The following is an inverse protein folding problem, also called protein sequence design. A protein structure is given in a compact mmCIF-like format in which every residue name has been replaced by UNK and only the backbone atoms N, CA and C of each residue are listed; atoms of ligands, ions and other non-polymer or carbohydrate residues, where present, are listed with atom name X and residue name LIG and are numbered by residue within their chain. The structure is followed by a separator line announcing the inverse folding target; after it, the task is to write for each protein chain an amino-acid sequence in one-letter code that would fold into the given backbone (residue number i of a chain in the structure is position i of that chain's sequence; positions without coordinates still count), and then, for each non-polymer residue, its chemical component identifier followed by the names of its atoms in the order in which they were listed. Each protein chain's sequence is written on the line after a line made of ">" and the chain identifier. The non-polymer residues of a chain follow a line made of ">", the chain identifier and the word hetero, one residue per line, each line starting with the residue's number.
data_IF_279886392754
#
_entry.id   IF_279886392754
#
_cell.length_a   1.000
_cell.length_b   1.000
_cell.length_c   1.000
_cell.angle_alpha   90.00
_cell.angle_beta   90.00
_cell.angle_gamma   90.00
#
_symmetry.space_group_name_H-M   'P 1'
#
loop_
_entity.id
_entity.type
_entity.pdbx_description
1 polymer ?
#
# COMPACT_ATOMS: atom_id res chain seq x y z
N UNK A 1 8.25 -10.64 12.00
CA UNK A 1 7.16 -11.24 10.75
C UNK A 1 7.65 -10.41 9.55
N UNK A 2 7.25 -10.44 8.07
CA UNK A 2 7.75 -9.63 7.44
C UNK A 2 6.43 -9.19 6.81
N UNK A 3 6.22 -7.99 7.41
CA UNK A 3 5.19 -7.20 7.04
C UNK A 3 5.03 -6.05 5.86
N UNK A 4 4.29 -6.30 4.74
CA UNK A 4 4.29 -5.39 3.69
C UNK A 4 3.51 -4.57 3.58
N UNK A 5 3.72 -3.56 2.87
CA UNK A 5 2.82 -2.01 2.85
C UNK A 5 2.42 -1.41 1.44
N UNK A 6 1.16 -1.06 0.93
CA UNK A 6 1.23 -0.57 -0.47
C UNK A 6 1.82 0.83 -0.07
N UNK A 7 3.18 1.16 -0.11
CA UNK A 7 3.80 2.56 0.37
C UNK A 7 3.58 4.11 -0.50
N UNK A 8 2.20 3.60 -1.63
CA UNK A 8 2.42 4.68 -2.67
C UNK A 8 2.19 5.96 -2.08
N UNK A 9 1.32 6.13 -0.66
CA UNK A 9 0.88 7.94 -0.20
C UNK A 9 1.92 7.82 0.65
N UNK A 10 2.94 6.92 1.31
CA UNK A 10 3.73 7.22 2.24
C UNK A 10 5.03 7.97 1.19
N UNK A 11 5.07 7.99 0.51
CA UNK A 11 5.94 8.31 -0.63
C UNK A 11 6.02 9.45 -1.77
N UNK A 12 3.95 9.29 -1.95
CA UNK A 12 3.98 10.56 -2.84
C UNK A 12 2.87 11.54 -2.52
N UNK A 13 2.81 11.37 -1.24
CA UNK A 13 1.45 12.06 -0.94
C UNK A 13 2.10 12.99 0.87
N UNK A 14 1.86 14.41 0.62
CA UNK A 14 2.15 14.91 1.63
C UNK A 14 0.64 15.65 2.60
N UNK A 15 -0.48 15.14 2.14
CA UNK A 15 -1.34 15.15 2.95
C UNK A 15 -2.06 14.18 3.85
N UNK A 16 -2.96 14.45 4.38
CA UNK A 16 -3.93 13.59 5.11
C UNK A 16 -3.39 12.03 5.20
N UNK A 17 -3.90 11.75 3.93
CA UNK A 17 -3.84 9.96 3.74
C UNK A 17 -2.23 9.57 4.10
N UNK A 18 -1.16 10.41 3.49
CA UNK A 18 0.32 10.32 3.76
C UNK A 18 0.34 10.06 5.12
N UNK A 19 0.12 11.27 5.75
CA UNK A 19 0.06 11.54 6.99
C UNK A 19 -0.08 10.31 7.65
N UNK A 20 -0.95 9.98 7.94
CA UNK A 20 -1.65 8.95 8.28
C UNK A 20 -0.81 7.26 8.14
N UNK A 21 -0.34 7.04 6.88
CA UNK A 21 0.37 6.04 6.32
C UNK A 21 1.57 6.26 7.09
N UNK A 22 2.13 7.30 6.86
CA UNK A 22 3.57 7.57 7.97
C UNK A 22 3.18 7.33 9.82
N UNK A 23 2.55 7.54 10.09
CA UNK A 23 2.10 7.18 11.38
C UNK A 23 1.70 6.41 11.60
N UNK A 24 1.32 5.20 11.13
CA UNK A 24 0.94 4.29 11.35
C UNK A 24 2.58 3.20 11.21
N UNK A 25 3.42 3.26 9.71
CA UNK A 25 4.91 2.87 10.43
C UNK A 25 5.64 3.48 11.18
N UNK A 26 5.35 4.31 11.59
CA UNK A 26 6.52 4.78 12.84
C UNK A 26 6.08 4.06 14.18
N UNK A 27 4.45 4.21 14.41
CA UNK A 27 4.20 3.35 15.31
C UNK A 27 4.57 1.87 15.50
N UNK A 28 4.45 1.34 14.59
CA UNK A 28 5.14 0.06 14.54
C UNK A 28 6.29 -0.41 14.40
N UNK A 29 7.39 0.59 13.99
CA UNK A 29 8.34 0.63 13.93
C UNK A 29 9.02 0.33 15.33
N UNK A 30 8.38 1.59 16.16
CA UNK A 30 8.08 2.03 17.97
C UNK A 30 8.26 0.69 18.62
N UNK A 31 6.82 0.46 18.25
CA UNK A 31 6.48 -0.64 18.89
C UNK A 31 6.39 -2.17 19.08
N UNK A 32 7.25 -2.64 17.78
CA UNK A 32 7.47 -3.89 16.86
C UNK A 32 8.43 -3.56 16.50
N UNK A 33 9.80 -3.79 17.13
CA UNK A 33 11.37 -3.23 16.00
C UNK A 33 11.52 -4.46 15.37
N UNK A 34 11.45 -5.85 16.23
CA UNK A 34 11.77 -6.93 15.42
C UNK A 34 11.33 -7.67 14.41
N UNK A 35 9.90 -6.95 14.11
CA UNK A 35 9.44 -7.33 12.32
C UNK A 35 10.16 -6.60 11.78
N UNK A 36 10.08 -6.88 10.13
CA UNK A 36 10.83 -6.06 8.94
C UNK A 36 9.75 -5.48 8.37
N UNK A 37 9.58 -4.53 7.94
CA UNK A 37 8.84 -3.41 6.99
C UNK A 37 8.90 -3.49 5.87
N UNK A 38 7.98 -3.85 4.63
CA UNK A 38 8.47 -3.75 3.40
C UNK A 38 7.45 -2.73 2.70
N UNK A 39 8.17 -1.70 2.08
CA UNK A 39 7.05 -0.25 1.88
C UNK A 39 7.38 -0.53 -0.19
N UNK A 40 6.31 -1.37 -0.80
CA UNK A 40 6.05 -1.76 -1.97
C UNK A 40 5.30 -0.46 -2.75
N UNK A 41 6.32 0.74 -3.25
CA UNK A 41 6.16 2.07 -4.05
C UNK A 41 6.25 1.85 -4.96
N UNK A 42 5.10 2.33 -6.67
CA UNK A 42 5.48 2.53 -7.87
C UNK A 42 6.88 3.33 -8.14
N UNK A 43 7.38 4.15 -7.63
CA UNK A 43 8.39 4.68 -7.60
C UNK A 43 8.89 5.39 -6.47
N UNK A 44 10.49 6.15 -6.32
CA UNK A 44 10.88 6.35 -4.82
C UNK A 44 10.08 7.59 -4.36
N UNK A 45 9.30 8.36 -4.90
CA UNK A 45 8.46 9.57 -4.91
C UNK A 45 9.25 10.80 -4.74
N UNK A 46 8.68 11.19 -3.36
CA UNK A 46 9.78 12.70 -2.60
C UNK A 46 10.09 11.72 -1.78
N UNK A 47 11.73 11.40 -1.53
CA UNK A 47 12.38 10.97 -0.29
C UNK A 47 12.12 12.15 0.99
N UNK A 48 12.02 13.33 1.15
CA UNK A 48 11.53 14.09 2.71
C UNK A 48 10.20 13.97 3.06
N UNK A 49 9.45 13.22 2.58
CA UNK A 49 8.39 12.37 3.32
C UNK A 49 8.78 11.65 4.28
N UNK A 50 9.24 10.71 4.04
CA UNK A 50 9.90 9.54 4.31
C UNK A 50 11.51 8.93 4.42
N UNK A 51 11.95 9.81 4.55
CA UNK A 51 13.83 9.45 4.70
C UNK A 51 13.88 9.17 6.36
N UNK A 52 13.09 9.66 7.36
CA UNK A 52 13.08 9.32 8.56
C UNK A 52 12.72 7.70 8.80
N UNK A 53 11.74 7.05 8.03
CA UNK A 53 11.28 6.02 8.47
C UNK A 53 12.49 4.69 7.90
N UNK A 54 13.29 5.75 6.40
CA UNK A 54 14.12 4.42 6.17
C UNK A 54 15.45 4.51 6.59
N UNK A 55 15.63 5.63 7.66
CA UNK A 55 17.10 5.84 8.90
C UNK A 55 16.70 4.62 9.25
N UNK A 56 15.37 3.95 10.06
CA UNK A 56 15.49 2.35 10.58
C UNK A 56 15.58 1.23 9.26
N UNK A 57 16.54 0.46 10.09
CA UNK A 57 17.21 -0.75 9.38
C UNK A 57 15.90 -1.97 9.10
N UNK A 58 14.95 -1.64 9.94
CA UNK A 58 13.73 -2.42 9.91
C UNK A 58 12.92 -2.64 8.76
N UNK A 59 13.26 -1.01 7.89
CA UNK A 59 12.48 -0.64 7.01
C UNK A 59 13.22 -0.76 5.77
N UNK A 60 12.00 -0.98 5.03
CA UNK A 60 13.43 -1.29 3.05
C UNK A 60 12.24 -0.77 2.44
N UNK A 61 12.22 -0.09 1.69
CA UNK A 61 11.61 0.49 0.67
C UNK A 61 11.91 -0.38 -0.73
N UNK A 62 10.95 -0.66 -1.45
CA UNK A 62 11.18 -1.50 -2.64
C UNK A 62 10.58 -1.16 -3.63
N UNK A 63 10.63 -0.76 -4.90
CA UNK A 63 10.11 -0.31 -6.37
C UNK A 63 10.27 -1.26 -7.60
N UNK A 64 9.85 -1.27 -8.79
CA UNK A 64 10.30 -1.43 -9.48
C UNK A 64 11.57 -1.55 -10.13
N UNK A 65 11.77 -2.74 -11.08
CA UNK A 65 12.76 -2.08 -11.47
C UNK A 65 13.16 -1.22 -12.75
N UNK A 66 13.99 -0.66 -13.10
CA UNK A 66 14.03 0.43 -14.45
C UNK A 66 13.19 0.17 -15.22
N UNK A 67 13.49 -1.25 -15.97
CA UNK A 67 12.86 -1.95 -17.06
C UNK A 67 11.26 -1.90 -17.11
N UNK A 68 10.64 -2.27 -15.62
CA UNK A 68 9.14 -2.16 -15.43
C UNK A 68 8.73 -0.60 -14.87
N UNK A 69 9.48 0.17 -14.99
CA UNK A 69 9.04 1.81 -14.27
C UNK A 69 8.16 2.50 -15.77
N UNK A 70 8.47 1.87 -16.82
CA UNK A 70 7.97 2.44 -17.66
C UNK A 70 6.86 1.64 -18.40
N UNK A 71 6.26 0.29 -17.77
CA UNK A 71 4.90 0.05 -18.16
C UNK A 71 3.95 0.65 -17.28
N UNK A 72 4.17 1.41 -16.48
CA UNK A 72 3.27 2.41 -15.32
C UNK A 72 3.23 2.16 -14.20
N UNK A 73 3.41 2.49 -13.38
CA UNK A 73 3.50 1.90 -11.47
C UNK A 73 2.22 1.31 -11.30
N UNK A 74 1.42 1.78 -11.78
CA UNK A 74 -0.29 0.92 -11.49
C UNK A 74 -0.23 -0.43 -11.76
N UNK A 75 0.35 -0.59 -13.04
CA UNK A 75 0.12 -2.06 -13.56
C UNK A 75 1.22 -2.86 -12.97
N UNK A 76 2.74 -2.58 -12.15
CA UNK A 76 3.39 -3.53 -11.23
C UNK A 76 2.76 -3.64 -10.39
N UNK A 77 2.24 -2.00 -9.21
CA UNK A 77 1.49 -2.27 -7.93
C UNK A 77 0.46 -3.66 -8.26
N UNK A 78 -0.13 -3.31 -9.31
CA UNK A 78 -1.47 -4.85 -9.37
C UNK A 78 -0.87 -6.01 -9.46
N UNK A 79 0.73 -6.33 -10.53
CA UNK A 79 0.21 -7.33 -10.53
C UNK A 79 1.86 -8.28 -10.37
N UNK A 80 2.45 -7.35 -9.95
CA UNK A 80 4.17 -7.50 -9.69
C UNK A 80 4.12 -8.11 -7.90
N UNK A 81 3.25 -7.04 -7.56
CA UNK A 81 3.56 -6.81 -6.09
C UNK A 81 2.89 -8.47 -5.21
N UNK A 82 2.29 -9.44 -5.60
CA UNK A 82 1.78 -10.67 -5.07
C UNK A 82 2.81 -11.28 -5.45
N UNK A 83 3.93 -10.93 -6.51
CA UNK A 83 5.20 -12.02 -6.81
C UNK A 83 6.12 -11.87 -5.89
N UNK A 84 6.34 -10.22 -5.76
CA UNK A 84 7.75 -9.85 -4.88
C UNK A 84 7.29 -10.05 -3.51
N UNK A 85 5.70 -10.07 -3.08
CA UNK A 85 5.29 -10.51 -1.68
C UNK A 85 6.00 -12.15 -1.25
N UNK A 86 5.55 -12.80 -2.05
CA UNK A 86 6.01 -14.51 -2.36
C UNK A 86 7.68 -14.81 -2.00
N UNK A 87 8.58 -13.61 -3.06
CA UNK A 87 10.14 -13.77 -3.04
C UNK A 87 10.88 -13.08 -1.67
N UNK A 88 10.09 -11.94 -0.88
CA UNK A 88 10.25 -11.34 0.31
C UNK A 88 9.84 -12.06 1.35
N UNK A 89 9.32 -13.34 1.00
CA UNK A 89 8.57 -14.37 2.33
C UNK A 89 8.09 -13.28 3.12
N UNK A 90 7.31 -12.41 2.40
CA UNK A 90 5.97 -11.60 3.67
C UNK A 90 5.02 -12.39 4.10
N UNK A 91 4.58 -12.15 5.56
CA UNK A 91 3.43 -12.58 6.17
C UNK A 91 2.43 -12.40 5.90
N UNK A 92 2.22 -10.59 5.94
CA UNK A 92 1.11 -9.94 6.11
C UNK A 92 1.32 -9.09 5.05
N UNK A 93 0.15 -8.23 4.32
CA UNK A 93 0.26 -7.08 3.49
C UNK A 93 -0.77 -6.43 3.66
N UNK A 94 -0.59 -4.72 3.95
CA UNK A 94 -1.51 -3.85 4.60
C UNK A 94 -1.80 -2.56 3.49
N UNK A 95 -3.03 -2.94 3.18
CA UNK A 95 -3.33 -1.73 2.12
C UNK A 95 -3.84 -0.69 3.21
N UNK A 96 -2.90 0.29 2.71
CA UNK A 96 -3.25 1.87 3.87
C UNK A 96 -4.41 2.53 3.54
N UNK A 97 -4.90 2.50 2.31
CA UNK A 97 -5.81 3.45 1.66
C UNK A 97 -6.81 2.70 0.78
N UNK A 98 -8.13 1.88 1.17
CA UNK A 98 -9.14 1.61 0.88
C UNK A 98 -8.72 -0.12 -0.34
N UNK A 99 -7.92 -0.05 -0.53
CA UNK A 99 -7.38 -1.26 -1.26
C UNK A 99 -6.15 -1.84 -1.63
N UNK A 100 -6.84 -2.81 -1.95
CA UNK A 100 -5.16 -4.21 -1.98
C UNK A 100 -4.73 -4.21 -3.31
N UNK A 101 -3.31 -4.69 -3.98
CA UNK A 101 -3.07 -5.26 -5.30
C UNK A 101 -3.85 -6.36 -5.74
N UNK A 102 -4.55 -6.58 -7.12
CA UNK A 102 -5.32 -7.91 -7.42
C UNK A 102 -4.92 -8.81 -7.27
N UNK A 103 -3.05 -8.77 -7.20
CA UNK A 103 -2.72 -9.92 -7.10
C UNK A 103 -2.97 -10.92 -5.99
N UNK A 104 -3.14 -10.21 -5.35
CA UNK A 104 -3.26 -10.46 -3.53
C UNK A 104 -4.78 -10.87 -2.92
N UNK A 105 -5.91 -10.82 -3.97
CA UNK A 105 -6.86 -11.73 -3.89
C UNK A 105 -6.99 -13.19 -3.49
N UNK A 106 -6.34 -13.62 -3.98
CA UNK A 106 -5.85 -14.82 -3.54
C UNK A 106 -4.46 -15.54 -3.48
N UNK A 107 -4.06 -14.70 -2.43
CA UNK A 107 -2.58 -14.96 -2.14
C UNK A 107 -2.92 -15.90 -0.75
N UNK A 108 -3.25 -17.13 -0.77
CA UNK A 108 -3.71 -18.05 0.57
C UNK A 108 -2.47 -17.66 1.79
N UNK A 109 -1.32 -17.86 1.13
CA UNK A 109 0.32 -17.96 1.84
C UNK A 109 0.44 -16.12 2.43
N UNK A 110 -0.53 -15.22 2.46
CA UNK A 110 -0.10 -14.26 2.81
C UNK A 110 -1.73 -13.25 3.59
N UNK A 111 -1.49 -13.14 5.10
CA UNK A 111 -2.53 -12.37 5.47
C UNK A 111 -2.65 -10.88 4.91
N UNK A 112 -3.62 -10.87 5.06
CA UNK A 112 -3.92 -9.27 4.18
C UNK A 112 -4.91 -8.35 5.19
N UNK A 113 -4.50 -7.01 5.18
CA UNK A 113 -5.32 -5.68 5.42
C UNK A 113 -5.28 -4.91 5.46
N UNK A 114 -6.91 -4.30 5.03
CA UNK A 114 -7.16 -2.83 4.29
C UNK A 114 -7.68 -2.06 5.60
N UNK A 115 -6.92 -0.69 5.32
CA UNK A 115 -7.51 0.48 5.92
C UNK A 115 -8.97 1.15 5.10
N UNK A 116 -9.95 1.31 5.76
CA UNK A 116 -11.28 2.19 5.30
C UNK A 116 -10.76 3.03 5.43
N UNK A 117 -10.79 4.25 4.51
CA UNK A 117 -10.55 5.51 5.34
C UNK A 117 -12.30 6.35 5.85
N UNK A 118 -12.82 6.16 4.40
CA UNK A 118 -14.58 6.87 4.45
C UNK A 118 -15.18 5.73 3.15
N UNK A 119 -16.40 5.95 3.76
CA UNK A 119 -17.40 5.06 2.83
C UNK A 119 -18.66 6.12 2.36
N UNK A 120 -18.12 7.36 1.92
CA UNK A 120 -18.76 8.30 1.96
C UNK A 120 -19.28 8.11 0.57
N UNK A 121 -18.64 7.58 -0.34
CA UNK A 121 -19.52 7.22 -2.07
C UNK A 121 -20.26 6.19 -1.70
N UNK A 122 -20.69 5.75 -0.84
CA UNK A 122 -22.34 4.89 -0.37
C UNK A 122 -23.19 5.46 0.08
N UNK A 123 -22.77 6.66 1.20
CA UNK A 123 -23.77 7.08 2.09
C UNK A 123 -24.27 7.99 1.49
N UNK A 124 -23.16 9.24 0.50
CA UNK A 124 -23.62 9.78 -0.57
C UNK A 124 -23.35 10.34 -1.89
N UNK A 125 -24.11 9.12 -2.28
CA UNK A 125 -23.79 8.51 -3.71
C UNK A 125 -24.12 9.76 -5.02
N UNK A 126 -24.76 11.12 -4.45
CA UNK A 126 -25.46 12.29 -5.34
C UNK A 126 -23.98 12.94 -5.32
N UNK A 127 -22.97 13.04 -4.85
CA UNK A 127 -21.77 13.87 -4.60
C UNK A 127 -20.80 13.19 -6.08
N UNK A 128 -20.84 11.76 -6.16
CA UNK A 128 -19.98 11.06 -6.90
C UNK A 128 -20.60 10.64 -8.57
N UNK A 129 -19.84 11.22 -8.92
CA UNK A 129 -20.11 10.66 -10.30
C UNK A 129 -20.32 9.40 -10.59
N UNK A 130 -21.34 8.77 -11.50
CA UNK A 130 -21.80 7.00 -11.20
C UNK A 130 -20.62 6.07 -12.04
N UNK A 131 -19.56 6.23 -12.53
CA UNK A 131 -18.74 5.64 -13.05
C UNK A 131 -17.83 5.81 -11.96
N UNK A 132 -17.88 6.61 -11.21
CA UNK A 132 -16.77 6.43 -10.15
C UNK A 132 -16.76 5.75 -8.95
N UNK A 133 -18.26 5.75 -8.97
CA UNK A 133 -18.87 5.09 -7.71
C UNK A 133 -18.98 3.37 -7.80
N UNK A 134 -19.02 2.88 -9.41
CA UNK A 134 -18.93 1.66 -9.75
C UNK A 134 -17.73 1.05 -9.20
N UNK A 135 -16.51 2.04 -9.78
CA UNK A 135 -15.35 1.71 -10.03
C UNK A 135 -14.91 1.69 -8.24
N UNK A 136 -15.27 2.36 -7.47
CA UNK A 136 -15.20 2.23 -5.85
C UNK A 136 -15.79 0.77 -5.07
N UNK A 137 -17.13 0.63 -5.62
CA UNK A 137 -17.67 -0.60 -5.33
C UNK A 137 -17.01 -1.69 -5.74
N UNK A 138 -16.86 -1.92 -6.91
CA UNK A 138 -15.72 -2.86 -7.52
C UNK A 138 -14.55 -2.96 -6.26
N UNK A 139 -13.73 -2.14 -6.51
CA UNK A 139 -12.04 -2.36 -5.96
C UNK A 139 -12.30 -2.43 -4.24
N UNK A 140 -13.23 -1.62 -3.64
CA UNK A 140 -13.22 -2.39 -1.92
C UNK A 140 -14.17 -3.28 -1.80
N UNK A 141 -14.95 -3.99 -2.77
CA UNK A 141 -15.62 -4.42 -2.17
C UNK A 141 -14.55 -6.09 -2.24
N UNK A 142 -13.76 -6.15 -3.77
CA UNK A 142 -13.17 -7.01 -3.59
C UNK A 142 -11.48 -6.80 -2.40
N UNK A 143 -12.08 -6.01 -1.94
CA UNK A 143 -10.63 -5.92 -0.45
C UNK A 143 -11.29 -6.02 0.43
N UNK A 144 -12.20 -6.00 0.86
CA UNK A 144 -12.92 -6.34 1.80
C UNK A 144 -13.25 -8.05 2.20
#
# INVERSE_FOLDING_TARGET
>A
MNIAFDAKRITHNATGLGNYSRFVLDTLTEFRPENRYLLFSPSTGDPSLYKRLLSNRSVRLITPHRALAFAGGNLWRNFSVASRCRTEQVDLFHGLTNELPIGLYNAQHIGTVVTMHDLAFIRYPQFYKPIDRLLYRKKYGASA
#
